data_IF_928143462354
#
_entry.id   IF_928143462354
#
_cell.length_a   1.000
_cell.length_b   1.000
_cell.length_c   1.000
_cell.angle_alpha   90.00
_cell.angle_beta   90.00
_cell.angle_gamma   90.00
#
_symmetry.space_group_name_H-M   'P 1'
#
loop_
_entity.id
_entity.type
_entity.pdbx_description
1 polymer ?
#
# COMPACT_ATOMS: atom_id res chain seq x y z
N UNK A 1 -3.81 -2.17 12.54
CA UNK A 1 -3.45 -2.59 10.76
C UNK A 1 -3.41 -0.94 10.39
N UNK A 2 -2.48 -1.06 9.08
CA UNK A 2 -1.83 0.13 8.46
C UNK A 2 -2.80 0.04 7.16
N UNK A 3 -2.91 2.14 7.05
CA UNK A 3 -3.36 1.74 5.32
C UNK A 3 -1.83 2.56 4.69
N UNK A 4 -1.67 1.64 3.19
CA UNK A 4 -0.65 2.32 2.89
C UNK A 4 -1.42 2.78 1.38
N UNK A 5 -0.53 3.86 1.23
CA UNK A 5 -0.75 4.82 -0.12
C UNK A 5 0.19 5.08 -0.75
N UNK A 6 0.55 4.51 -1.94
CA UNK A 6 1.72 5.07 -2.82
C UNK A 6 1.16 5.20 -4.22
N UNK A 7 1.92 6.26 -5.00
CA UNK A 7 1.82 6.20 -6.33
C UNK A 7 3.24 6.28 -7.57
N UNK A 8 2.18 5.12 -8.32
CA UNK A 8 3.17 4.16 -9.31
C UNK A 8 3.35 4.61 -10.43
N UNK A 9 4.07 5.21 -11.33
CA UNK A 9 4.01 5.19 -12.68
C UNK A 9 2.90 3.65 -13.67
N UNK A 10 2.29 4.23 -14.28
CA UNK A 10 0.88 3.05 -14.55
C UNK A 10 1.66 2.05 -15.15
N UNK A 11 2.72 2.05 -16.19
CA UNK A 11 2.96 0.68 -15.85
C UNK A 11 3.92 -0.41 -15.50
N UNK A 12 3.98 0.65 -13.85
CA UNK A 12 4.77 -0.30 -12.92
C UNK A 12 3.98 -0.53 -12.14
N UNK A 13 2.31 -0.26 -11.94
CA UNK A 13 1.40 -0.54 -10.86
C UNK A 13 1.55 -1.91 -10.84
N UNK A 14 1.36 -2.50 -12.05
CA UNK A 14 1.01 -4.04 -11.57
C UNK A 14 1.90 -4.84 -10.77
N UNK A 15 3.43 -4.61 -10.89
CA UNK A 15 4.69 -5.26 -10.43
C UNK A 15 5.32 -4.41 -9.06
N UNK A 16 4.43 -3.42 -8.63
CA UNK A 16 4.45 -3.01 -7.55
C UNK A 16 3.29 -3.43 -6.89
N UNK A 17 2.01 -3.25 -7.01
CA UNK A 17 1.04 -4.11 -6.56
C UNK A 17 1.75 -5.42 -6.22
N UNK A 18 1.65 -6.53 -6.87
CA UNK A 18 2.23 -8.02 -6.54
C UNK A 18 3.36 -8.07 -5.22
N UNK A 19 4.49 -6.77 -5.98
CA UNK A 19 5.25 -7.47 -4.11
C UNK A 19 4.66 -6.79 -3.37
N UNK A 20 4.15 -5.76 -2.61
CA UNK A 20 2.99 -5.58 -1.59
C UNK A 20 2.52 -6.52 -1.02
N UNK A 21 1.29 -6.99 -2.41
CA UNK A 21 0.54 -8.37 -1.33
C UNK A 21 1.70 -9.68 -1.07
N UNK A 22 3.05 -10.02 -2.29
CA UNK A 22 3.53 -10.35 -1.42
C UNK A 22 4.40 -11.00 -0.05
N UNK A 23 4.78 -9.42 0.28
CA UNK A 23 5.01 -8.72 1.66
C UNK A 23 4.08 -9.21 2.79
N UNK A 24 2.62 -8.93 2.14
CA UNK A 24 1.41 -9.06 3.54
C UNK A 24 0.69 -7.74 3.29
N UNK A 25 0.05 -7.30 2.54
CA UNK A 25 -0.63 -6.01 2.04
C UNK A 25 -1.75 -7.32 1.81
N UNK A 26 -2.89 -6.35 2.06
CA UNK A 26 -4.14 -7.02 1.01
C UNK A 26 -5.09 -7.92 1.64
N UNK A 27 -4.83 -8.22 2.71
CA UNK A 27 -5.52 -9.75 3.32
C UNK A 27 -6.95 -9.20 4.22
N UNK A 28 -7.92 -9.33 3.64
CA UNK A 28 -9.03 -9.43 4.36
C UNK A 28 -10.24 -10.42 4.49
N UNK A 29 -9.93 -10.58 5.60
CA UNK A 29 -10.69 -11.80 5.88
C UNK A 29 -10.50 -12.82 5.00
N UNK A 30 -11.29 -13.33 4.24
CA UNK A 30 -10.96 -14.77 3.12
C UNK A 30 -10.74 -14.18 1.56
N UNK A 31 -10.06 -12.78 1.72
CA UNK A 31 -9.82 -12.31 0.52
C UNK A 31 -8.25 -11.85 0.65
N UNK A 32 -7.49 -12.07 -0.31
CA UNK A 32 -5.77 -11.56 -0.74
C UNK A 32 -5.98 -10.19 -1.05
N UNK A 33 -5.19 -10.01 -1.55
CA UNK A 33 -4.76 -9.04 -2.97
C UNK A 33 -5.65 -7.97 -3.19
N UNK A 34 -6.39 -7.29 -1.80
CA UNK A 34 -7.05 -6.17 -1.85
C UNK A 34 -6.48 -5.25 -1.85
N UNK A 35 -6.82 -4.33 -2.87
CA UNK A 35 -6.40 -3.19 -2.70
C UNK A 35 -7.26 -1.89 -3.48
N UNK A 36 -7.20 -0.56 -3.27
CA UNK A 36 -8.10 0.29 -4.52
C UNK A 36 -6.99 1.04 -5.35
N UNK A 37 -7.34 1.39 -6.60
CA UNK A 37 -6.41 1.95 -7.33
C UNK A 37 -7.48 2.94 -7.57
N UNK A 38 -6.60 4.25 -8.34
CA UNK A 38 -7.19 4.99 -9.02
C UNK A 38 -5.94 5.66 -10.04
N UNK A 39 -6.11 6.11 -11.19
CA UNK A 39 -5.48 6.91 -12.03
C UNK A 39 -5.86 8.00 -11.92
N UNK A 40 -4.27 8.72 -12.19
CA UNK A 40 -4.10 9.94 -11.52
C UNK A 40 -2.64 10.67 -12.25
N UNK A 41 -2.52 11.50 -11.94
CA UNK A 41 -1.55 12.71 -12.24
C UNK A 41 -0.17 12.64 -11.11
N UNK A 42 1.01 12.67 -11.50
CA UNK A 42 1.74 13.09 -10.30
C UNK A 42 2.54 14.13 -10.50
N UNK A 43 3.25 14.95 -9.95
CA UNK A 43 4.26 16.26 -10.42
C UNK A 43 5.09 16.85 -9.63
N UNK A 44 6.54 16.43 -10.32
CA UNK A 44 7.70 16.65 -9.36
C UNK A 44 8.64 17.45 -10.34
N UNK A 45 9.35 17.93 -9.14
CA UNK A 45 10.57 18.66 -10.16
C UNK A 45 11.65 18.20 -9.33
N UNK A 46 12.48 17.33 -10.42
CA UNK A 46 13.77 16.90 -9.54
C UNK A 46 15.05 17.99 -9.84
N UNK A 47 15.74 18.31 -8.35
CA UNK A 47 16.52 19.25 -7.89
C UNK A 47 18.08 18.22 -8.10
N UNK A 48 19.30 19.66 -8.82
CA UNK A 48 20.58 19.15 -8.83
C UNK A 48 20.62 17.78 -7.22
N UNK A 49 21.73 17.22 -7.68
CA UNK A 49 21.72 16.32 -6.99
C UNK A 49 20.58 14.69 -7.02
N UNK A 50 19.89 15.14 -7.82
CA UNK A 50 18.55 13.62 -7.69
C UNK A 50 19.13 13.17 -9.46
N UNK A 51 19.12 12.10 -9.38
CA UNK A 51 18.75 11.04 -9.82
C UNK A 51 17.47 10.37 -10.56
N UNK A 52 16.57 11.04 -11.42
CA UNK A 52 15.22 10.71 -11.63
C UNK A 52 15.10 10.00 -12.38
N UNK A 53 14.34 9.00 -12.34
CA UNK A 53 13.52 7.59 -12.60
C UNK A 53 13.16 8.48 -14.38
N UNK A 54 12.55 9.50 -14.27
CA UNK A 54 11.46 9.81 -15.52
C UNK A 54 11.79 11.71 -15.28
N UNK A 55 11.70 12.57 -16.25
CA UNK A 55 11.63 13.97 -15.97
C UNK A 55 12.93 14.27 -15.85
N UNK A 56 13.55 15.89 -16.35
CA UNK A 56 14.82 16.20 -16.62
C UNK A 56 14.94 17.37 -15.23
N UNK A 57 16.33 17.27 -14.73
CA UNK A 57 16.58 18.56 -13.44
C UNK A 57 16.15 20.00 -14.08
N UNK A 58 15.31 20.54 -12.87
CA UNK A 58 14.79 21.45 -12.99
C UNK A 58 13.57 22.16 -13.58
N UNK A 59 12.85 20.71 -14.47
CA UNK A 59 12.06 20.83 -14.68
C UNK A 59 10.51 20.19 -14.21
N UNK A 60 9.51 20.90 -14.24
CA UNK A 60 8.26 20.44 -13.74
C UNK A 60 8.12 19.45 -14.76
N UNK A 61 7.76 17.82 -14.03
CA UNK A 61 7.38 16.75 -14.57
C UNK A 61 5.71 16.15 -14.20
N UNK A 62 5.27 15.56 -15.10
CA UNK A 62 3.74 15.24 -15.16
C UNK A 62 3.99 13.81 -15.02
N UNK A 63 3.73 13.38 -14.66
CA UNK A 63 3.88 11.83 -15.09
C UNK A 63 2.55 10.90 -14.73
N UNK A 64 1.75 9.98 -15.30
CA UNK A 64 0.94 9.22 -15.43
C UNK A 64 0.80 8.05 -14.09
N UNK A 65 0.27 8.49 -12.89
CA UNK A 65 0.42 7.62 -12.11
C UNK A 65 -0.92 6.64 -11.54
N UNK A 66 -1.00 5.70 -10.98
CA UNK A 66 -1.40 5.01 -9.92
C UNK A 66 -1.43 5.26 -8.85
N UNK A 67 -2.97 5.51 -8.03
CA UNK A 67 -2.83 5.66 -6.65
C UNK A 67 -3.14 4.31 -6.21
N UNK A 68 -2.19 3.37 -5.49
CA UNK A 68 -2.63 2.15 -4.92
C UNK A 68 -2.81 2.47 -3.27
N UNK A 69 -4.13 2.04 -2.86
CA UNK A 69 -3.96 1.94 -1.65
C UNK A 69 -4.44 1.03 -0.92
N UNK A 70 -3.90 -0.06 0.14
CA UNK A 70 -3.82 -1.08 0.48
C UNK A 70 -3.67 -1.05 2.28
N UNK A 71 -3.98 -2.21 2.22
CA UNK A 71 -3.88 -2.68 4.19
C UNK A 71 -2.55 -3.88 4.88
N UNK A 72 -2.40 -3.46 5.60
CA UNK A 72 -1.01 -4.42 6.34
C UNK A 72 -1.22 -4.30 7.68
N UNK A 73 -0.85 -5.62 8.48
CA UNK A 73 -0.88 -5.25 10.14
C UNK A 73 0.34 -5.06 10.08
N UNK A 74 0.16 -3.85 11.22
CA UNK A 74 1.10 -3.19 11.96
C UNK A 74 2.59 -4.02 11.65
N UNK A 75 2.97 -5.10 12.19
CA UNK A 75 4.09 -5.79 12.09
C UNK A 75 4.53 -6.32 10.85
N UNK A 76 4.28 -6.19 9.94
CA UNK A 76 4.84 -6.11 8.54
C UNK A 76 5.16 -5.52 7.98
N UNK A 77 4.89 -3.53 8.57
CA UNK A 77 5.47 -2.86 8.03
C UNK A 77 6.97 -2.90 7.61
N UNK A 78 7.88 -3.14 8.69
CA UNK A 78 9.19 -3.34 7.57
C UNK A 78 9.36 -3.88 6.41
N UNK A 79 8.60 -5.37 6.03
CA UNK A 79 8.65 -5.77 5.20
C UNK A 79 7.93 -5.47 4.00
N UNK A 80 6.95 -4.57 4.40
CA UNK A 80 6.47 -3.91 2.87
C UNK A 80 7.15 -2.73 2.72
N UNK A 81 7.49 -2.40 3.64
CA UNK A 81 8.37 -0.49 2.99
C UNK A 81 9.81 -1.60 2.07
N UNK A 82 10.26 -1.95 2.52
CA UNK A 82 11.26 -2.94 2.04
C UNK A 82 10.78 -3.03 0.51
N UNK A 83 9.83 -3.94 0.29
CA UNK A 83 9.23 -4.45 -1.06
C UNK A 83 8.76 -2.91 -1.84
N UNK A 84 8.19 -2.08 -1.00
CA UNK A 84 7.59 -1.02 -1.94
C UNK A 84 9.32 -0.50 -2.24
N UNK A 85 10.23 0.21 -1.43
CA UNK A 85 11.27 0.61 -2.06
C UNK A 85 11.96 -0.30 -2.94
N UNK A 86 12.09 -1.51 -3.08
CA UNK A 86 12.73 -2.47 -3.98
C UNK A 86 11.83 -2.27 -5.09
N UNK A 87 10.59 -2.28 -5.26
CA UNK A 87 9.99 -2.65 -6.45
C UNK A 87 9.51 -1.41 -7.53
N UNK A 88 9.48 0.06 -6.43
CA UNK A 88 9.15 1.08 -7.40
C UNK A 88 10.32 1.52 -7.90
N UNK A 89 10.12 1.91 -9.18
CA UNK A 89 10.48 2.21 -10.04
C UNK A 89 11.72 3.97 -9.85
N UNK A 90 10.52 4.66 -9.07
CA UNK A 90 11.67 5.76 -8.57
C UNK A 90 12.54 6.15 -7.33
N UNK A 91 13.39 7.32 -7.68
CA UNK A 91 14.67 6.94 -6.38
C UNK A 91 13.98 7.10 -5.16
N UNK A 92 13.31 7.94 -5.15
CA UNK A 92 12.49 8.44 -3.58
C UNK A 92 11.16 8.16 -3.86
N UNK A 93 10.10 7.20 -3.41
CA UNK A 93 9.08 6.94 -4.15
C UNK A 93 7.90 7.59 -2.91
N UNK A 94 6.77 8.27 -3.19
CA UNK A 94 6.03 8.89 -2.16
C UNK A 94 4.88 7.77 -1.55
N UNK A 95 5.02 7.97 -0.44
CA UNK A 95 3.87 6.44 0.62
C UNK A 95 3.85 7.60 1.30
N UNK A 96 2.70 6.60 2.51
CA UNK A 96 1.88 7.35 3.49
C UNK A 96 1.29 6.27 4.30
N UNK A 97 1.44 6.02 5.26
CA UNK A 97 1.17 5.06 6.45
C UNK A 97 0.28 5.57 7.28
N UNK A 98 -1.24 4.92 7.11
CA UNK A 98 -2.53 6.07 7.87
C UNK A 98 -2.71 4.68 9.05
N UNK A 99 -2.50 4.90 10.34
CA UNK A 99 -2.92 4.14 11.38
C UNK A 99 -4.55 3.91 11.59
N UNK A 100 -4.87 2.44 11.71
CA UNK A 100 -6.38 2.57 10.92
C UNK A 100 -7.42 2.24 12.52
N UNK A 101 -8.29 2.53 12.87
CA UNK A 101 -8.65 2.47 14.57
C UNK A 101 -9.73 0.82 14.06
N UNK A 102 -10.30 0.09 12.89
CA UNK A 102 -10.75 -0.40 12.44
C UNK A 102 -9.90 -1.76 12.64
N UNK A 103 -10.27 -2.99 13.25
CA UNK A 103 -9.46 -4.30 13.17
C UNK A 103 -10.12 -5.06 11.96
N UNK A 104 -9.18 -5.72 11.09
CA UNK A 104 -9.36 -6.27 10.15
C UNK A 104 -9.21 -8.25 10.55
N UNK A 105 -10.29 -8.38 10.05
CA UNK A 105 -9.53 -10.24 9.98
C UNK A 105 -8.76 -10.58 9.43
N UNK A 106 -7.99 -11.00 9.62
CA UNK A 106 -6.70 -11.80 8.61
C UNK A 106 -7.01 -13.11 8.58
N UNK A 107 -6.62 -13.28 7.26
CA UNK A 107 -6.75 -14.85 6.82
C UNK A 107 -5.02 -15.25 7.35
N UNK A 108 -5.01 -16.59 7.84
CA UNK A 108 -3.69 -16.99 8.28
C UNK A 108 -3.21 -16.36 9.31
N UNK A 109 -3.44 -15.48 9.84
CA UNK A 109 -2.85 -14.90 10.54
C UNK A 109 -3.33 -15.53 12.37
N UNK A 110 -3.22 -16.17 12.53
CA UNK A 110 -3.96 -17.20 13.31
C UNK A 110 -4.74 -16.51 14.26
N UNK A 111 -4.90 -16.44 14.44
CA UNK A 111 -5.69 -16.30 14.73
C UNK A 111 -6.35 -15.74 15.11
N UNK A 112 -6.53 -15.99 15.46
CA UNK A 112 -6.87 -16.12 15.58
C UNK A 112 -7.25 -15.50 16.04
N UNK A 113 -8.06 -15.42 16.60
CA UNK A 113 -8.38 -14.84 16.91
C UNK A 113 -8.55 -14.95 17.33
N UNK A 114 -8.94 -14.84 18.04
CA UNK A 114 -9.58 -14.75 18.65
C UNK A 114 -9.99 -14.22 18.63
N UNK A 115 -10.31 -14.04 19.17
CA UNK A 115 -10.87 -13.59 18.60
C UNK A 115 -11.42 -13.23 19.57
N UNK A 116 -11.98 -13.33 19.70
CA UNK A 116 -12.78 -12.97 19.93
C UNK A 116 -13.25 -12.18 20.46
N UNK A 117 -13.20 -11.83 20.69
CA UNK A 117 -14.11 -11.50 20.30
C UNK A 117 -14.49 -10.98 20.27
N UNK A 118 -14.45 -10.37 20.93
CA UNK A 118 -14.89 -9.74 20.70
C UNK A 118 -15.75 -9.62 20.19
N UNK A 119 -15.96 -8.97 19.47
CA UNK A 119 -16.04 -8.78 19.07
C UNK A 119 -16.62 -8.40 18.65
N UNK A 120 -16.41 -7.82 19.00
CA UNK A 120 -17.48 -7.68 18.28
C UNK A 120 -17.95 -6.81 18.02
N UNK A 121 -18.55 -6.65 17.91
CA UNK A 121 -18.47 -6.26 17.32
C UNK A 121 -18.74 -6.02 17.06
N UNK A 122 -18.72 -5.68 16.75
CA UNK A 122 -18.99 -6.25 15.72
C UNK A 122 -19.50 -6.70 15.37
N UNK A 123 -18.62 -6.66 14.99
CA UNK A 123 -19.06 -6.99 14.56
C UNK A 123 -19.40 -6.84 14.37
N UNK A 124 -19.24 -6.97 14.11
CA UNK A 124 -19.70 -6.61 13.54
C UNK A 124 -20.38 -6.40 13.07
N UNK A 125 -20.41 -6.07 13.05
CA UNK A 125 -19.93 -5.82 12.20
C UNK A 125 -20.14 -6.23 11.24
N UNK A 126 -20.22 -6.46 11.67
CA UNK A 126 -19.82 -7.14 10.90
C UNK A 126 -20.08 -7.54 10.83
N UNK A 127 -19.46 -8.18 10.40
CA UNK A 127 -19.46 -8.00 9.88
C UNK A 127 -19.62 -7.97 9.19
N UNK A 128 -19.32 -7.22 8.46
CA UNK A 128 -19.43 -7.15 7.38
C UNK A 128 -19.23 -7.61 7.30
N UNK A 129 -19.14 -7.80 7.24
CA UNK A 129 -19.43 -7.74 6.81
C UNK A 129 -19.06 -7.84 6.05
#
# INVERSE_FOLDING_TARGET
MLKLVTFVPTEHAEKVRKALFDAGCGCIGNYDSCSYNLQGEGTFRAMEGANPFCGELGELHTEAEVRVETILPAFRKGAVVKALLNSHPYEEPAFDLYPLKNAWNQVGSGVVGELEEPETELEFLKRIK
#
